data_IF_900471321050
#
_entry.id   IF_900471321050
#
_cell.length_a   1.000
_cell.length_b   1.000
_cell.length_c   1.000
_cell.angle_alpha   90.00
_cell.angle_beta   90.00
_cell.angle_gamma   90.00
#
_symmetry.space_group_name_H-M   'P 1'
#
loop_
_entity.id
_entity.type
_entity.pdbx_description
1 polymer ?
#
# COMPACT_ATOMS: atom_id res chain seq x y z
N UNK A 1 -22.26 16.03 27.07
CA UNK A 1 -21.30 15.14 26.14
C UNK A 1 -22.03 14.21 26.01
N UNK A 2 -22.66 13.02 25.37
CA UNK A 2 -23.66 11.59 25.49
C UNK A 2 -21.84 10.78 25.74
N UNK A 3 -22.13 9.92 26.87
CA UNK A 3 -20.96 9.00 27.06
C UNK A 3 -20.90 7.94 25.84
N UNK A 4 -21.80 7.67 24.97
CA UNK A 4 -22.29 6.82 23.54
C UNK A 4 -21.22 7.82 22.57
N UNK A 5 -21.17 8.77 22.63
CA UNK A 5 -20.54 9.85 21.25
C UNK A 5 -18.49 9.63 21.76
N UNK A 6 -18.37 9.38 23.02
CA UNK A 6 -17.25 9.51 23.27
C UNK A 6 -17.05 8.09 23.22
N UNK A 7 -17.76 6.67 23.29
CA UNK A 7 -17.16 5.43 23.10
C UNK A 7 -17.59 5.02 21.17
N UNK A 8 -18.21 6.08 20.89
CA UNK A 8 -18.56 5.77 19.28
C UNK A 8 -16.58 6.38 18.76
N UNK A 9 -16.40 7.77 18.81
CA UNK A 9 -15.29 8.02 18.44
C UNK A 9 -13.93 7.48 19.19
N UNK A 10 -13.94 6.76 20.12
CA UNK A 10 -12.72 5.71 20.37
C UNK A 10 -12.64 4.81 19.66
N UNK A 11 -13.99 4.21 19.59
CA UNK A 11 -14.04 2.88 18.65
C UNK A 11 -13.61 3.08 17.11
N UNK A 12 -13.84 4.14 16.86
CA UNK A 12 -13.66 4.98 15.44
C UNK A 12 -11.82 4.71 15.08
N UNK A 13 -11.36 5.02 16.35
CA UNK A 13 -9.70 5.54 16.42
C UNK A 13 -9.36 4.36 16.33
N UNK A 14 -9.53 3.12 17.13
CA UNK A 14 -9.22 2.10 17.26
C UNK A 14 -9.37 1.32 16.15
N UNK A 15 -10.04 1.42 15.88
CA UNK A 15 -10.45 0.51 13.89
C UNK A 15 -9.72 1.05 12.73
N UNK A 16 -9.64 2.79 12.94
CA UNK A 16 -8.81 3.33 12.04
C UNK A 16 -7.66 2.88 11.51
N UNK A 17 -6.45 2.56 13.11
CA UNK A 17 -5.23 2.50 13.17
C UNK A 17 -5.07 1.21 12.86
N UNK A 18 -6.10 0.02 13.63
CA UNK A 18 -5.99 -1.42 13.23
C UNK A 18 -5.55 -1.76 12.27
N UNK A 19 -6.37 -1.06 10.93
CA UNK A 19 -6.77 -0.70 9.61
C UNK A 19 -5.02 -0.05 9.39
N UNK A 20 -4.55 1.20 9.85
CA UNK A 20 -3.31 1.95 9.06
C UNK A 20 -2.56 1.21 9.16
N UNK A 21 -1.84 0.75 10.46
CA UNK A 21 -0.73 -0.13 10.53
C UNK A 21 -0.43 -1.35 9.18
N UNK A 22 -1.42 -2.44 9.16
CA UNK A 22 -1.57 -3.56 8.18
C UNK A 22 -0.83 -2.72 6.31
N UNK A 23 -2.10 -1.50 6.68
CA UNK A 23 -1.49 -1.03 5.29
C UNK A 23 -0.15 0.23 4.84
N UNK A 24 0.35 0.65 6.57
CA UNK A 24 1.35 1.08 6.56
C UNK A 24 2.82 0.34 6.46
N UNK A 25 2.19 -0.78 6.99
CA UNK A 25 3.69 -2.07 6.75
C UNK A 25 3.80 -2.28 4.99
N UNK A 26 2.26 -2.59 4.25
CA UNK A 26 2.47 -2.67 2.88
C UNK A 26 2.70 -1.31 2.31
N UNK A 27 2.38 -0.71 2.36
CA UNK A 27 3.11 0.56 1.57
C UNK A 27 4.74 0.82 1.76
N UNK A 28 5.23 0.36 2.93
CA UNK A 28 6.85 0.33 3.27
C UNK A 28 7.01 -1.05 2.45
N UNK A 29 6.72 -2.07 2.22
CA UNK A 29 6.88 -2.86 1.41
C UNK A 29 7.00 -2.67 0.12
N UNK A 30 6.16 -1.78 -0.27
CA UNK A 30 6.20 -1.59 -1.98
C UNK A 30 6.98 -0.63 -2.26
N UNK A 31 7.14 0.54 -1.21
CA UNK A 31 8.46 1.79 -1.56
C UNK A 31 9.60 1.11 -1.23
N UNK A 32 10.24 0.06 -0.53
CA UNK A 32 11.32 -0.55 -0.30
C UNK A 32 11.72 -1.32 -1.54
N UNK A 33 10.63 -1.59 -2.23
CA UNK A 33 11.07 -2.87 -3.36
C UNK A 33 11.28 -3.46 -3.52
N UNK A 34 10.68 -4.53 -2.16
CA UNK A 34 10.36 -5.78 -1.96
C UNK A 34 8.79 -6.64 -2.68
N UNK A 35 9.00 -7.72 -2.68
CA UNK A 35 8.10 -9.02 -3.17
C UNK A 35 6.75 -9.03 -2.32
N UNK A 36 6.13 -7.43 -2.96
CA UNK A 36 4.60 -7.50 -2.03
C UNK A 36 3.84 -8.61 -2.62
N UNK A 37 2.74 -9.36 -1.69
CA UNK A 37 1.47 -10.13 -2.52
C UNK A 37 1.09 -9.33 -4.01
N UNK A 38 0.90 -8.08 -4.33
CA UNK A 38 0.54 -7.34 -4.93
C UNK A 38 1.74 -7.80 -6.28
N UNK A 39 2.66 -7.24 -6.15
CA UNK A 39 3.84 -7.31 -7.15
C UNK A 39 4.24 -8.85 -7.25
N UNK A 40 3.80 -10.46 -6.70
CA UNK A 40 3.76 -11.33 -7.12
C UNK A 40 2.79 -11.53 -8.22
N UNK A 41 1.57 -10.89 -7.71
CA UNK A 41 0.30 -10.96 -9.07
C UNK A 41 0.63 -10.29 -10.28
N UNK A 42 0.70 -8.60 -10.15
CA UNK A 42 0.94 -7.98 -10.59
C UNK A 42 2.23 -7.65 -11.34
N UNK A 43 3.52 -8.53 -10.69
CA UNK A 43 4.48 -8.17 -11.22
C UNK A 43 4.81 -8.66 -13.17
N UNK A 44 4.61 -9.87 -12.83
CA UNK A 44 4.28 -10.37 -14.50
C UNK A 44 3.51 -9.12 -15.01
N UNK A 45 2.48 -8.89 -14.65
CA UNK A 45 1.55 -7.81 -15.76
C UNK A 45 2.06 -6.58 -15.80
N UNK A 46 2.88 -5.64 -14.65
CA UNK A 46 3.73 -4.36 -14.83
C UNK A 46 4.98 -5.01 -16.18
N UNK A 47 5.87 -5.98 -16.06
CA UNK A 47 6.78 -6.95 -16.88
C UNK A 47 5.71 -7.03 -18.12
N UNK A 48 4.79 -7.65 -18.16
CA UNK A 48 4.31 -7.39 -19.99
C UNK A 48 3.92 -6.07 -20.63
N UNK A 49 3.32 -4.95 -19.43
CA UNK A 49 3.00 -3.72 -19.66
C UNK A 49 4.24 -2.69 -20.21
N UNK A 50 5.36 -2.99 -19.05
CA UNK A 50 6.59 -2.39 -19.50
C UNK A 50 7.31 -2.84 -20.65
N UNK A 51 7.05 -4.70 -21.22
CA UNK A 51 7.66 -4.84 -22.42
C UNK A 51 6.89 -4.37 -23.49
N UNK A 52 5.76 -4.30 -23.38
CA UNK A 52 4.70 -3.85 -24.71
C UNK A 52 4.52 -2.38 -24.98
N UNK A 53 5.15 -1.45 -23.90
CA UNK A 53 5.29 -0.26 -24.00
C UNK A 53 7.09 0.28 -24.32
N UNK A 54 8.04 -1.08 -23.93
CA UNK A 54 9.17 -0.81 -24.37
C UNK A 54 9.63 0.40 -23.29
N UNK A 55 9.06 0.26 -22.39
CA UNK A 55 9.96 1.05 -21.23
C UNK A 55 10.21 0.40 -19.95
N UNK A 56 11.60 0.90 -19.66
CA UNK A 56 12.63 -0.05 -18.88
C UNK A 56 12.74 0.43 -17.54
N UNK A 57 11.55 -0.46 -16.54
CA UNK A 57 11.24 -0.50 -15.04
C UNK A 57 11.72 -0.32 -14.52
N UNK A 58 13.63 -0.68 -14.74
CA UNK A 58 14.57 -0.53 -13.84
C UNK A 58 15.26 0.59 -14.33
N UNK A 59 14.97 2.02 -14.96
CA UNK A 59 15.35 3.38 -15.16
C UNK A 59 14.41 3.61 -13.66
N UNK A 60 15.29 4.18 -12.75
CA UNK A 60 15.19 5.29 -11.95
C UNK A 60 14.99 6.71 -12.35
N UNK A 61 13.86 7.21 -12.37
CA UNK A 61 13.27 9.07 -12.63
C UNK A 61 14.12 9.48 -11.69
N UNK A 62 15.33 9.85 -12.51
CA UNK A 62 16.49 11.27 -11.72
C UNK A 62 15.33 12.41 -11.79
N UNK A 63 15.34 12.97 -10.24
CA UNK A 63 15.16 13.81 -9.76
C UNK A 63 15.22 15.10 -10.95
#
# INVERSE_FOLDING_TARGET
>A
MTANGLLQVALYFIVLIAVAIPLGNYMARVYSGEPVLLSRIAGPLERWIYRCCRIDAEQEMSW
#
